data_IF_314234092279
#
_entry.id   IF_314234092279
#
_cell.length_a   1.000
_cell.length_b   1.000
_cell.length_c   1.000
_cell.angle_alpha   90.00
_cell.angle_beta   90.00
_cell.angle_gamma   90.00
#
_symmetry.space_group_name_H-M   'P 1'
#
loop_
_entity.id
_entity.type
_entity.pdbx_description
1 polymer ?
#
# COMPACT_ATOMS: atom_id res chain seq x y z
N UNK A 1 -8.10 9.99 9.44
CA UNK A 1 -8.23 9.14 8.31
C UNK A 1 -7.64 7.48 8.42
N UNK A 2 -6.82 7.30 9.62
CA UNK A 2 -6.46 5.87 10.53
C UNK A 2 -7.98 5.36 11.19
N UNK A 3 -8.35 6.23 12.37
CA UNK A 3 -9.55 5.83 13.00
C UNK A 3 -10.84 5.37 12.18
N UNK A 4 -10.53 6.98 11.11
CA UNK A 4 -12.08 6.63 10.29
C UNK A 4 -12.40 4.98 9.72
N UNK A 5 -10.70 5.02 9.30
CA UNK A 5 -10.37 3.45 8.38
C UNK A 5 -11.09 2.32 9.43
N UNK A 6 -10.60 2.56 10.44
CA UNK A 6 -10.54 1.23 11.04
C UNK A 6 -11.96 1.93 11.94
N UNK A 7 -12.69 2.92 11.78
CA UNK A 7 -13.87 2.33 12.82
C UNK A 7 -15.33 2.15 11.39
N UNK A 8 -14.85 2.15 9.69
CA UNK A 8 -16.02 1.68 9.02
C UNK A 8 -15.53 0.37 8.93
N UNK A 9 -13.55 0.00 9.12
CA UNK A 9 -13.95 -1.69 8.76
C UNK A 9 -14.87 -2.40 9.93
N UNK A 10 -15.15 -1.80 11.57
CA UNK A 10 -15.99 -2.19 12.18
C UNK A 10 -16.96 -2.78 11.72
N UNK A 11 -17.80 -1.73 11.69
CA UNK A 11 -18.98 -0.63 11.16
C UNK A 11 -19.50 -2.05 9.85
N UNK A 12 -18.57 -2.48 8.76
CA UNK A 12 -18.95 -3.25 7.36
C UNK A 12 -18.91 -4.80 8.42
N UNK A 13 -18.54 -4.75 9.92
CA UNK A 13 -18.71 -6.41 10.34
C UNK A 13 -17.00 -7.38 10.23
N UNK A 14 -16.29 -6.20 9.97
CA UNK A 14 -14.74 -7.11 9.94
C UNK A 14 -14.25 -7.71 10.98
N UNK A 15 -13.58 -8.74 11.68
CA UNK A 15 -12.69 -8.53 12.92
C UNK A 15 -11.16 -7.87 12.23
N UNK A 16 -10.63 -7.56 13.47
CA UNK A 16 -9.83 -6.76 13.37
C UNK A 16 -8.77 -7.32 12.52
N UNK A 17 -8.17 -8.71 12.60
CA UNK A 17 -7.60 -9.65 11.84
C UNK A 17 -8.01 -9.59 10.62
N UNK A 18 -9.35 -9.47 10.31
CA UNK A 18 -9.51 -9.69 8.69
C UNK A 18 -9.30 -8.27 8.09
N UNK A 19 -9.31 -7.53 8.99
CA UNK A 19 -9.31 -5.79 8.53
C UNK A 19 -7.41 -5.32 8.31
N UNK A 20 -6.84 -6.18 8.81
CA UNK A 20 -5.27 -6.52 8.74
C UNK A 20 -4.84 -7.25 7.60
N UNK A 21 -5.96 -7.96 7.09
CA UNK A 21 -5.17 -9.57 5.63
C UNK A 21 -5.43 -8.65 4.93
N UNK A 22 -4.17 -8.45 3.48
CA UNK A 22 -3.97 -8.23 2.90
C UNK A 22 -4.65 -9.13 1.56
N UNK A 23 -5.62 -10.42 2.07
CA UNK A 23 -6.35 -11.14 1.46
C UNK A 23 -7.67 -11.28 2.17
N UNK A 24 -8.21 -10.26 2.26
CA UNK A 24 -9.71 -9.86 2.95
C UNK A 24 -10.80 -9.68 1.81
N UNK A 25 -12.05 -9.76 1.81
CA UNK A 25 -13.31 -9.47 0.98
C UNK A 25 -12.98 -8.59 0.12
N UNK A 26 -12.30 -7.48 0.79
CA UNK A 26 -11.80 -6.01 -0.19
C UNK A 26 -11.15 -5.87 -1.35
N UNK A 27 -10.02 -7.14 -0.93
CA UNK A 27 -8.17 -7.30 -2.12
C UNK A 27 -8.55 -8.57 -2.85
N UNK A 28 -8.21 -8.41 -4.07
CA UNK A 28 -8.27 -9.51 -5.19
C UNK A 28 -6.84 -10.17 -4.70
N UNK A 29 -6.94 -11.08 -5.31
CA UNK A 29 -5.84 -11.96 -5.12
C UNK A 29 -4.10 -11.42 -5.16
N UNK A 30 -3.57 -11.76 -4.04
CA UNK A 30 -2.01 -10.72 -3.68
C UNK A 30 -2.35 -9.54 -2.95
N UNK A 31 -3.41 -8.90 -2.39
CA UNK A 31 -3.17 -7.81 -2.00
C UNK A 31 -3.23 -6.52 -2.31
N UNK A 32 -3.96 -6.75 -4.14
CA UNK A 32 -4.00 -5.41 -4.42
C UNK A 32 -5.45 -4.91 -4.27
N UNK A 33 -5.86 -3.54 -4.71
CA UNK A 33 -7.26 -3.16 -4.63
C UNK A 33 -7.99 -3.09 -6.22
N UNK A 34 -6.62 -3.33 -7.42
CA UNK A 34 -7.30 -2.82 -8.48
C UNK A 34 -5.54 -3.59 -9.16
N UNK A 35 -5.84 -3.68 -10.40
CA UNK A 35 -4.76 -4.04 -11.74
C UNK A 35 -4.73 -2.23 -12.15
N UNK A 36 -5.36 -1.80 -12.01
CA UNK A 36 -5.49 -0.47 -13.50
C UNK A 36 -5.43 0.64 -12.24
N UNK A 37 -4.83 1.97 -12.04
CA UNK A 37 -4.66 3.14 -11.62
C UNK A 37 -5.79 3.71 -12.01
N UNK A 38 -5.44 3.93 -13.54
CA UNK A 38 -6.21 4.86 -13.88
C UNK A 38 -8.41 4.39 -13.27
N UNK A 39 -8.34 3.48 -13.83
CA UNK A 39 -9.72 3.31 -13.84
C UNK A 39 -10.18 3.35 -12.29
N UNK A 40 -9.48 3.10 -11.01
CA UNK A 40 -9.28 2.87 -9.64
C UNK A 40 -9.75 4.36 -9.14
N UNK A 41 -8.61 5.30 -10.41
CA UNK A 41 -8.95 6.56 -9.88
C UNK A 41 -10.42 7.11 -11.10
N UNK A 42 -10.46 6.90 -11.99
CA UNK A 42 -11.76 7.40 -12.54
C UNK A 42 -12.96 7.33 -11.31
N UNK A 43 -13.33 5.55 -11.00
CA UNK A 43 -14.27 4.97 -10.25
C UNK A 43 -14.83 6.07 -9.15
N UNK A 44 -13.26 6.27 -8.31
CA UNK A 44 -13.59 6.89 -6.57
C UNK A 44 -13.81 7.99 -7.17
N UNK A 45 -13.52 9.16 -8.68
CA UNK A 45 -13.38 10.34 -8.41
C UNK A 45 -12.17 11.15 -7.67
N UNK A 46 -11.22 10.08 -7.93
CA UNK A 46 -9.54 10.89 -7.28
C UNK A 46 -8.67 10.90 -8.24
N UNK A 47 -7.69 11.91 -7.99
CA UNK A 47 -6.92 11.98 -8.82
C UNK A 47 -5.20 11.21 -8.18
N UNK A 48 -4.70 11.14 -9.07
CA UNK A 48 -3.34 10.18 -8.59
C UNK A 48 -2.16 11.55 -8.86
N UNK A 49 -1.62 11.66 -7.73
CA UNK A 49 -0.69 12.60 -7.48
C UNK A 49 1.22 12.02 -7.89
N UNK A 50 1.79 13.29 -8.85
CA UNK A 50 3.16 12.10 -9.27
C UNK A 50 4.36 13.76 -9.45
N UNK A 51 5.24 13.49 -8.79
CA UNK A 51 6.19 14.75 -8.72
C UNK A 51 7.47 13.97 -9.85
N UNK A 52 8.13 14.97 -10.36
CA UNK A 52 9.32 15.09 -11.15
C UNK A 52 10.18 14.29 -10.26
N UNK A 53 10.62 12.98 -9.81
CA UNK A 53 11.38 12.60 -8.69
C UNK A 53 12.81 12.36 -9.67
N UNK A 54 13.45 12.89 -8.46
CA UNK A 54 15.32 12.79 -9.05
C UNK A 54 15.99 11.24 -8.40
N UNK A 55 16.99 10.92 -8.33
CA UNK A 55 17.46 9.99 -7.87
C UNK A 55 18.11 10.78 -6.26
N UNK A 56 17.10 9.88 -5.31
CA UNK A 56 17.78 10.56 -3.92
C UNK A 56 16.76 11.46 -3.30
N UNK A 57 15.32 11.40 -4.27
CA UNK A 57 13.98 11.55 -3.67
C UNK A 57 13.44 11.25 -2.91
N UNK A 58 12.33 11.47 -2.12
CA UNK A 58 11.24 10.80 -1.31
C UNK A 58 10.51 10.99 -1.09
N UNK A 59 9.32 10.25 -1.09
CA UNK A 59 7.84 10.38 -0.80
C UNK A 59 7.78 9.45 0.48
N UNK A 60 7.58 10.50 1.09
CA UNK A 60 6.45 9.85 2.22
C UNK A 60 4.75 9.94 2.21
N UNK A 61 4.91 8.76 2.40
CA UNK A 61 2.80 8.26 2.63
C UNK A 61 2.74 7.78 3.73
N UNK A 62 1.14 7.80 4.62
CA UNK A 62 0.90 7.12 5.57
C UNK A 62 0.66 5.72 5.20
N UNK A 63 0.39 4.59 6.28
CA UNK A 63 -0.14 3.39 5.76
C UNK A 63 -1.73 3.13 5.42
N UNK A 64 -2.17 4.24 4.73
CA UNK A 64 -3.57 3.85 4.78
C UNK A 64 -3.94 5.02 3.22
N UNK A 65 -2.56 5.37 2.58
CA UNK A 65 -2.57 6.09 1.61
C UNK A 65 -2.86 5.32 0.70
N UNK A 66 -3.55 5.12 -0.33
CA UNK A 66 -3.42 4.63 -1.91
C UNK A 66 -2.75 4.51 -2.71
N UNK A 67 -1.62 3.89 -2.88
CA UNK A 67 -0.50 4.01 -4.03
C UNK A 67 -0.34 3.01 -4.88
N UNK A 68 0.40 3.33 -5.78
CA UNK A 68 0.50 2.69 -7.36
C UNK A 68 2.04 2.88 -7.84
N UNK A 69 2.42 1.84 -8.76
CA UNK A 69 2.96 2.27 -9.58
C UNK A 69 2.98 2.02 -11.15
N UNK A 70 3.20 2.55 -12.44
CA UNK A 70 2.84 2.43 -13.59
C UNK A 70 4.02 1.28 -14.19
N UNK A 71 3.59 0.63 -15.25
CA UNK A 71 4.44 0.16 -16.50
C UNK A 71 5.24 1.38 -16.73
N UNK A 72 6.60 0.77 -16.84
CA UNK A 72 7.99 1.94 -17.13
C UNK A 72 8.09 1.45 -18.89
N UNK A 73 7.44 2.40 -19.19
CA UNK A 73 7.94 2.81 -20.84
C UNK A 73 8.91 3.77 -21.32
N UNK A 74 10.05 3.92 -20.54
CA UNK A 74 11.28 4.68 -20.91
C UNK A 74 12.14 4.26 -22.11
N UNK A 75 12.19 5.03 -23.27
CA UNK A 75 12.68 4.24 -24.22
C UNK A 75 14.04 3.75 -24.63
N UNK A 76 14.68 4.01 -23.50
CA UNK A 76 16.55 3.75 -23.57
C UNK A 76 16.26 2.85 -22.45
N UNK A 77 15.37 2.48 -22.10
CA UNK A 77 15.19 1.26 -21.79
C UNK A 77 15.74 1.53 -19.56
N UNK A 78 15.79 2.27 -19.34
CA UNK A 78 16.04 2.75 -17.98
C UNK A 78 15.33 2.55 -17.08
N UNK A 79 16.11 1.83 -15.76
CA UNK A 79 15.38 0.69 -14.84
C UNK A 79 15.32 1.95 -13.95
N UNK A 80 13.62 2.18 -13.31
CA UNK A 80 13.29 2.61 -12.17
C UNK A 80 13.53 1.73 -10.47
N UNK A 81 14.33 2.09 -9.92
CA UNK A 81 14.87 1.35 -8.92
C UNK A 81 14.55 2.68 -7.67
N UNK A 82 13.72 1.91 -6.75
CA UNK A 82 13.48 2.42 -5.35
C UNK A 82 13.54 1.36 -4.37
N UNK A 83 13.78 2.06 -3.25
CA UNK A 83 13.91 1.58 -1.45
C UNK A 83 12.64 1.88 -1.03
N UNK A 84 11.78 0.55 -0.16
CA UNK A 84 10.43 1.21 0.85
C UNK A 84 11.12 0.76 1.71
N UNK A 85 11.33 2.03 2.73
CA UNK A 85 11.02 1.97 4.35
C UNK A 85 10.10 2.24 4.65
N UNK A 86 10.05 0.94 5.86
CA UNK A 86 8.70 1.75 6.98
C UNK A 86 8.81 1.47 8.52
N UNK A 87 8.19 2.88 9.14
CA UNK A 87 8.62 3.33 10.22
C UNK A 87 7.29 2.82 11.06
N UNK A 88 7.96 2.27 11.96
CA UNK A 88 6.57 1.75 13.25
C UNK A 88 6.64 2.75 14.10
N UNK A 89 5.99 2.81 15.50
CA UNK A 89 6.28 3.57 16.47
C UNK A 89 6.16 2.60 17.43
N UNK A 90 7.24 2.16 18.24
CA UNK A 90 7.32 1.03 19.11
C UNK A 90 6.86 1.39 20.55
N UNK A 91 6.12 2.46 21.02
CA UNK A 91 5.62 2.83 22.29
C UNK A 91 4.21 2.90 21.69
N UNK A 92 3.62 2.37 20.64
CA UNK A 92 2.45 1.80 20.26
C UNK A 92 2.33 0.69 19.93
N UNK A 93 1.37 -0.22 20.18
CA UNK A 93 0.77 -1.35 19.11
C UNK A 93 0.94 -1.31 17.84
N UNK A 94 1.66 -2.20 17.04
CA UNK A 94 1.98 -2.43 15.48
C UNK A 94 2.10 -3.79 15.06
N UNK A 95 2.25 -3.55 13.80
CA UNK A 95 1.94 -5.08 13.16
C UNK A 95 3.24 -5.79 13.02
N UNK A 96 3.33 -6.47 13.64
CA UNK A 96 5.09 -7.21 13.93
C UNK A 96 5.20 -8.29 13.09
N UNK A 97 4.18 -8.46 12.28
CA UNK A 97 4.20 -9.50 11.30
C UNK A 97 5.70 -9.32 9.66
N UNK A 98 5.59 -8.12 9.78
CA UNK A 98 6.75 -7.65 9.12
C UNK A 98 7.83 -6.78 9.90
N UNK A 99 8.20 -7.32 11.23
CA UNK A 99 9.25 -6.84 12.35
C UNK A 99 10.44 -7.85 11.84
N UNK A 100 10.43 -8.96 11.05
CA UNK A 100 11.39 -10.06 10.76
C UNK A 100 12.22 -10.21 9.75
N UNK A 101 13.21 -10.00 9.76
CA UNK A 101 13.73 -10.53 8.25
C UNK A 101 13.16 -11.66 7.39
N UNK A 102 12.93 -11.19 6.17
CA UNK A 102 12.26 -12.29 4.80
C UNK A 102 12.68 -13.64 4.65
N UNK A 103 11.79 -14.15 4.69
CA UNK A 103 12.21 -15.77 4.42
C UNK A 103 11.36 -15.99 3.27
N UNK A 104 11.61 -17.31 2.31
CA UNK A 104 11.23 -17.60 1.52
C UNK A 104 9.78 -18.27 1.70
N UNK A 105 8.42 -18.16 1.34
CA UNK A 105 7.52 -19.04 1.69
C UNK A 105 6.70 -18.98 2.93
N UNK A 106 7.19 -17.77 3.97
CA UNK A 106 6.65 -17.40 5.31
C UNK A 106 5.41 -17.27 5.40
N UNK A 107 4.88 -16.71 4.19
CA UNK A 107 3.45 -16.60 4.43
C UNK A 107 3.03 -15.20 4.43
N UNK A 108 3.88 -14.13 4.28
CA UNK A 108 4.23 -12.87 4.44
C UNK A 108 4.18 -12.43 2.75
#
# INVERSE_FOLDING_TARGET
MEKEFTDKARASGMTEKEAENAFNQNMMAGGMLSQGPVEFGEHYGRKWLVADYEAGDAVFHNAYSIHASTTNHDPEGRIRLGSDIRFANSKRPWDTRWGKDFEFGDGL
#
